data_IF_098277552916
#
_entry.id   IF_098277552916
#
_cell.length_a   1.000
_cell.length_b   1.000
_cell.length_c   1.000
_cell.angle_alpha   90.00
_cell.angle_beta   90.00
_cell.angle_gamma   90.00
#
_symmetry.space_group_name_H-M   'P 1'
#
loop_
_entity.id
_entity.type
_entity.pdbx_description
1 polymer ?
#
# COMPACT_ATOMS: atom_id res chain seq x y z
N UNK A 1 14.12 -17.92 -2.44
CA UNK A 1 12.87 -18.07 -2.59
C UNK A 1 12.52 -19.60 -2.50
N UNK A 2 12.82 -20.47 -3.38
CA UNK A 2 12.43 -22.15 -3.48
C UNK A 2 12.87 -23.00 -2.28
N UNK A 3 13.80 -22.06 -1.25
CA UNK A 3 14.62 -22.88 0.05
C UNK A 3 13.36 -23.04 1.35
N UNK A 4 13.07 -21.39 0.93
CA UNK A 4 12.01 -20.51 2.28
C UNK A 4 10.85 -21.37 2.22
N UNK A 5 10.29 -21.08 1.29
CA UNK A 5 8.67 -22.27 0.82
C UNK A 5 8.73 -23.49 1.46
N UNK A 6 9.66 -24.24 1.23
CA UNK A 6 9.74 -25.65 1.54
C UNK A 6 9.59 -25.93 3.02
N UNK A 7 10.30 -25.02 4.02
CA UNK A 7 10.39 -25.18 5.14
C UNK A 7 8.54 -24.73 5.78
N UNK A 8 7.85 -23.44 4.81
CA UNK A 8 7.08 -22.96 5.55
C UNK A 8 6.15 -24.12 5.44
N UNK A 9 5.99 -25.04 4.50
CA UNK A 9 4.91 -25.95 4.54
C UNK A 9 4.85 -26.83 5.36
N UNK A 10 6.05 -27.22 6.31
CA UNK A 10 5.99 -28.23 7.50
C UNK A 10 6.09 -27.34 9.02
N UNK A 11 5.60 -25.98 8.93
CA UNK A 11 5.65 -25.36 10.09
C UNK A 11 3.77 -25.53 10.69
N UNK A 12 4.34 -25.66 11.77
CA UNK A 12 2.99 -25.65 12.81
C UNK A 12 2.32 -24.55 12.81
N UNK A 13 1.26 -23.90 12.53
CA UNK A 13 0.73 -22.38 13.09
C UNK A 13 0.56 -22.53 14.40
N UNK A 14 0.72 -21.44 15.05
CA UNK A 14 0.81 -21.44 15.75
C UNK A 14 -0.86 -20.77 16.12
N UNK A 15 -2.02 -21.43 16.67
CA UNK A 15 -3.16 -21.13 16.75
C UNK A 15 -3.51 -19.73 17.29
N UNK A 16 -2.73 -18.99 18.29
CA UNK A 16 -2.97 -17.77 19.04
C UNK A 16 -2.90 -16.31 18.07
N UNK A 17 -2.14 -16.83 16.45
CA UNK A 17 -1.85 -15.65 15.89
C UNK A 17 -3.42 -15.21 15.78
N UNK A 18 -3.23 -13.97 16.12
CA UNK A 18 -4.70 -12.37 15.70
C UNK A 18 -4.48 -12.34 13.75
N UNK A 19 -5.23 -13.16 13.03
CA UNK A 19 -5.27 -13.09 11.75
C UNK A 19 -6.35 -11.73 11.10
N UNK A 20 -6.30 -10.91 12.24
CA UNK A 20 -7.55 -9.56 11.79
C UNK A 20 -7.01 -8.92 10.33
N UNK A 21 -5.88 -8.62 9.77
CA UNK A 21 -5.24 -8.18 9.12
C UNK A 21 -5.79 -8.58 7.56
N UNK A 22 -5.01 -9.96 7.79
CA UNK A 22 -5.84 -10.80 6.43
C UNK A 22 -6.65 -11.02 6.09
N UNK A 23 -7.72 -10.94 7.67
CA UNK A 23 -9.20 -11.01 6.96
C UNK A 23 -9.92 -9.72 6.16
N UNK A 24 -10.03 -8.59 6.98
CA UNK A 24 -9.49 -7.65 6.45
C UNK A 24 -9.47 -7.06 5.25
N UNK A 25 -8.20 -7.41 5.33
CA UNK A 25 -7.29 -7.51 3.60
C UNK A 25 -8.43 -8.42 2.50
N UNK A 26 -8.63 -9.89 3.32
CA UNK A 26 -9.58 -10.66 1.98
C UNK A 26 -10.79 -9.90 2.13
N UNK A 27 -11.67 -9.21 2.82
CA UNK A 27 -12.99 -8.30 2.61
C UNK A 27 -12.97 -7.10 2.27
N UNK A 28 -11.95 -6.60 1.69
CA UNK A 28 -11.60 -5.47 1.19
C UNK A 28 -11.19 -6.20 -0.26
N UNK A 29 -10.44 -6.72 -0.51
CA UNK A 29 -10.19 -7.41 -2.31
C UNK A 29 -11.55 -8.36 -2.58
N UNK A 30 -12.47 -8.87 -1.96
CA UNK A 30 -13.51 -9.71 -2.62
C UNK A 30 -14.18 -8.33 -2.88
N UNK A 31 -14.46 -7.29 -2.51
CA UNK A 31 -15.20 -6.01 -2.57
C UNK A 31 -14.79 -5.21 -3.75
N UNK A 32 -13.79 -4.78 -3.78
CA UNK A 32 -12.94 -4.39 -4.83
C UNK A 32 -13.02 -5.29 -6.21
N UNK A 33 -12.93 -6.19 -6.23
CA UNK A 33 -13.10 -7.34 -7.36
C UNK A 33 -14.20 -7.81 -7.77
N UNK A 34 -15.28 -7.43 -7.27
CA UNK A 34 -16.33 -8.04 -7.31
C UNK A 34 -16.52 -9.38 -7.32
N UNK A 35 -15.91 -10.01 -6.42
CA UNK A 35 -15.70 -11.87 -6.30
C UNK A 35 -15.99 -12.16 -5.06
N UNK A 36 -16.37 -13.64 -4.62
CA UNK A 36 -16.30 -13.99 -3.90
C UNK A 36 -15.56 -15.06 -3.42
N UNK A 37 -14.30 -15.45 -2.69
CA UNK A 37 -13.16 -16.15 -2.64
C UNK A 37 -13.91 -17.61 -1.52
N UNK A 38 -13.92 -18.57 -2.57
CA UNK A 38 -13.95 -19.95 -1.94
C UNK A 38 -13.79 -20.14 -0.72
N UNK A 39 -14.27 -21.12 0.08
CA UNK A 39 -14.04 -21.65 1.56
C UNK A 39 -12.69 -22.13 1.09
N UNK A 40 -12.06 -22.79 0.35
CA UNK A 40 -11.00 -23.79 -0.36
C UNK A 40 -9.60 -22.69 -0.66
N UNK A 41 -9.94 -21.57 -1.18
CA UNK A 41 -8.90 -20.64 -1.50
C UNK A 41 -8.71 -19.86 -0.30
N UNK A 42 -9.72 -19.64 0.52
CA UNK A 42 -9.90 -18.68 1.88
C UNK A 42 -9.09 -19.78 2.42
N UNK A 43 -9.06 -20.53 3.43
CA UNK A 43 -8.11 -21.59 3.81
C UNK A 43 -6.88 -21.97 3.37
N UNK A 44 -6.96 -22.06 2.36
CA UNK A 44 -5.31 -22.31 1.64
C UNK A 44 -4.19 -20.95 2.13
N UNK A 45 -5.13 -19.51 1.54
CA UNK A 45 -4.80 -18.08 1.96
C UNK A 45 -4.03 -18.11 3.56
N UNK A 46 -5.41 -18.11 4.12
CA UNK A 46 -5.27 -18.31 5.78
C UNK A 46 -4.08 -18.89 6.24
N UNK A 47 -3.83 -20.52 5.73
CA UNK A 47 -2.78 -21.45 6.52
C UNK A 47 -1.73 -20.75 5.85
N UNK A 48 -1.18 -20.34 4.40
CA UNK A 48 0.08 -19.91 4.16
C UNK A 48 0.48 -18.53 4.70
N UNK A 49 -0.42 -17.51 5.36
CA UNK A 49 -0.09 -16.25 5.82
C UNK A 49 0.41 -16.58 7.54
N UNK A 50 -0.62 -17.26 7.94
CA UNK A 50 -0.68 -17.84 9.60
C UNK A 50 0.57 -18.54 9.45
N UNK A 51 1.27 -19.55 8.76
CA UNK A 51 2.96 -19.98 8.58
C UNK A 51 3.27 -19.26 8.82
N UNK A 52 3.60 -17.74 8.17
CA UNK A 52 4.54 -16.95 7.53
C UNK A 52 4.45 -15.69 8.87
N UNK A 53 3.58 -15.90 9.27
CA UNK A 53 3.29 -14.97 10.94
C UNK A 53 3.78 -15.76 12.05
N UNK A 54 3.86 -16.99 11.77
CA UNK A 54 4.07 -17.79 12.80
C UNK A 54 6.00 -18.00 12.99
N UNK A 55 6.29 -18.36 11.56
CA UNK A 55 7.92 -18.58 11.39
C UNK A 55 8.53 -16.97 11.66
N UNK A 56 7.34 -15.76 11.28
CA UNK A 56 8.65 -14.85 12.15
C UNK A 56 8.37 -14.40 13.70
N UNK A 57 7.44 -15.04 14.17
CA UNK A 57 7.33 -15.38 15.34
C UNK A 57 6.40 -13.86 16.05
N UNK A 58 5.52 -13.25 14.92
CA UNK A 58 4.43 -12.76 14.74
C UNK A 58 3.00 -12.78 15.84
N UNK A 59 3.19 -11.91 16.81
CA UNK A 59 1.33 -12.21 17.48
C UNK A 59 0.66 -12.01 16.79
N UNK A 60 0.43 -11.11 15.61
CA UNK A 60 -0.63 -10.88 14.58
C UNK A 60 0.00 -10.78 13.10
N UNK A 61 -0.99 -11.32 12.46
CA UNK A 61 -0.66 -11.32 10.85
C UNK A 61 -0.37 -9.74 10.36
N UNK A 62 0.87 -9.64 9.73
CA UNK A 62 1.34 -8.23 9.18
C UNK A 62 1.20 -7.94 7.84
N UNK A 63 1.23 -6.81 6.90
CA UNK A 63 1.19 -6.68 5.81
C UNK A 63 1.93 -7.42 5.06
N UNK A 64 3.18 -7.91 5.68
CA UNK A 64 4.29 -7.94 4.79
C UNK A 64 3.64 -9.51 4.61
N UNK A 65 3.37 -10.64 6.17
CA UNK A 65 2.86 -11.92 6.03
C UNK A 65 1.87 -12.17 4.77
N UNK A 66 1.04 -11.06 4.11
CA UNK A 66 0.09 -11.25 3.33
C UNK A 66 0.68 -11.75 1.96
N UNK A 67 1.77 -11.57 1.58
CA UNK A 67 2.63 -11.38 0.25
C UNK A 67 2.69 -12.98 0.11
N UNK A 68 2.48 -13.83 1.48
CA UNK A 68 2.56 -15.31 1.06
C UNK A 68 1.34 -15.90 0.50
N UNK A 69 0.22 -15.56 0.37
CA UNK A 69 -1.05 -15.61 -0.48
C UNK A 69 0.05 -15.67 -2.41
N UNK A 70 0.57 -15.03 -2.54
CA UNK A 70 0.69 -15.27 -3.85
C UNK A 70 2.21 -16.40 -4.15
N UNK A 71 2.07 -17.44 -3.25
CA UNK A 71 3.11 -18.32 -3.31
C UNK A 71 1.86 -19.79 -3.41
N UNK A 72 0.64 -19.71 -3.37
CA UNK A 72 -0.39 -20.80 -3.18
C UNK A 72 -0.63 -20.74 -4.97
N UNK A 73 -0.21 -22.04 -5.37
CA UNK A 73 -1.09 -22.01 -6.90
C UNK A 73 -2.53 -22.52 -6.40
N UNK A 74 -3.44 -21.00 -7.13
CA UNK A 74 -5.20 -21.07 -7.05
C UNK A 74 -5.39 -21.32 -8.76
N UNK A 75 -6.31 -21.77 -8.63
CA UNK A 75 -7.28 -21.13 -10.13
C UNK A 75 -8.60 -20.49 -10.24
N UNK A 76 -9.08 -20.13 -9.01
CA UNK A 76 -10.16 -19.59 -8.98
C UNK A 76 -10.14 -18.15 -9.32
N UNK A 77 -9.25 -17.73 -9.00
CA UNK A 77 -9.18 -15.79 -9.48
C UNK A 77 -8.16 -15.71 -10.40
N UNK A 78 -8.68 -15.44 -11.67
CA UNK A 78 -7.60 -14.79 -12.75
C UNK A 78 -7.09 -13.95 -12.34
N UNK A 79 -5.64 -13.47 -12.59
CA UNK A 79 -4.51 -12.17 -12.87
C UNK A 79 -4.61 -12.19 -11.17
N UNK A 80 -4.28 -12.98 -10.53
CA UNK A 80 -4.78 -12.89 -9.03
C UNK A 80 -3.23 -12.17 -8.34
N UNK A 81 -2.15 -12.34 -8.82
CA UNK A 81 -1.03 -11.33 -8.52
C UNK A 81 -1.03 -9.88 -8.88
N UNK A 82 -2.03 -9.62 -10.12
CA UNK A 82 -1.97 -8.04 -10.03
C UNK A 82 -2.95 -7.76 -9.48
N UNK A 83 -4.17 -8.28 -9.00
CA UNK A 83 -5.74 -7.63 -8.33
C UNK A 83 -4.94 -7.57 -6.91
N UNK A 84 -3.60 -8.70 -6.45
CA UNK A 84 -3.64 -9.03 -5.03
C UNK A 84 -2.32 -7.24 -4.77
N UNK A 85 -1.86 -7.36 -6.07
CA UNK A 85 -0.82 -6.06 -5.71
C UNK A 85 -1.41 -4.90 -5.25
N UNK A 86 -2.58 -4.43 -6.39
CA UNK A 86 -3.81 -3.19 -6.22
C UNK A 86 -4.43 -3.11 -4.97
N UNK A 87 -4.70 -4.32 -4.17
CA UNK A 87 -5.37 -4.40 -3.04
C UNK A 87 -4.09 -4.22 -1.88
N UNK A 88 -3.08 -4.87 -2.35
CA UNK A 88 -2.17 -4.03 -1.45
C UNK A 88 -1.57 -2.79 -1.05
N UNK A 89 -1.34 -2.24 -2.65
CA UNK A 89 -1.44 -0.99 -2.69
C UNK A 89 -2.52 0.01 -1.74
N UNK A 90 -3.68 -0.28 -1.74
CA UNK A 90 -4.75 0.61 -1.64
C UNK A 90 -4.77 0.48 0.19
N UNK A 91 -4.76 -1.12 0.93
CA UNK A 91 -4.50 -1.00 2.05
C UNK A 91 -3.06 -0.56 2.66
N UNK A 92 -2.32 -0.68 2.06
CA UNK A 92 -0.70 -0.26 2.73
C UNK A 92 -0.66 1.45 2.61
N UNK A 93 -1.56 1.67 1.43
CA UNK A 93 -0.74 2.97 0.97
C UNK A 93 -2.06 4.14 1.52
N UNK A 94 -3.52 3.49 2.20
CA UNK A 94 -4.42 3.98 1.70
C UNK A 94 -4.80 5.53 1.98
N UNK A 95 -3.93 6.43 3.20
CA UNK A 95 -3.59 7.59 3.58
C UNK A 95 -3.23 8.36 2.68
N UNK A 96 -2.07 7.88 2.07
CA UNK A 96 -1.30 8.75 0.89
C UNK A 96 -2.14 9.07 -0.14
N UNK A 97 -2.61 7.88 -0.59
CA UNK A 97 -3.16 7.80 -1.73
C UNK A 97 -5.08 8.89 -1.52
N UNK A 98 -5.21 8.97 -0.69
CA UNK A 98 -6.46 9.55 -0.16
C UNK A 98 -5.82 11.23 -0.36
N UNK A 99 -5.09 11.21 0.29
CA UNK A 99 -4.13 13.18 -0.27
C UNK A 99 -3.72 13.31 -1.18
N UNK A 100 -3.43 12.41 -2.14
CA UNK A 100 -3.29 12.53 -3.32
C UNK A 100 -4.28 12.70 -4.33
N UNK A 101 -5.64 12.35 -4.02
CA UNK A 101 -6.67 12.16 -4.78
C UNK A 101 -7.28 13.63 -4.18
N UNK A 102 -7.46 14.14 -2.87
CA UNK A 102 -7.69 15.43 -2.47
C UNK A 102 -6.79 16.76 -3.07
N UNK A 103 -5.50 16.44 -3.23
CA UNK A 103 -4.60 17.40 -4.03
C UNK A 103 -4.91 17.66 -5.17
N UNK A 104 -5.13 16.05 -6.29
CA UNK A 104 -5.54 16.41 -7.53
C UNK A 104 -6.81 17.10 -7.89
N UNK A 105 -7.89 16.81 -6.95
CA UNK A 105 -8.83 17.45 -7.06
C UNK A 105 -8.90 18.76 -7.13
N UNK A 106 -8.19 19.31 -5.86
CA UNK A 106 -7.31 20.74 -5.74
C UNK A 106 -6.92 21.31 -6.64
N UNK A 107 -5.79 20.86 -7.35
CA UNK A 107 -5.15 21.19 -8.40
C UNK A 107 -5.60 21.55 -10.06
N UNK A 108 -6.61 20.71 -9.96
CA UNK A 108 -7.41 20.74 -11.44
C UNK A 108 -8.36 22.27 -10.89
N UNK A 109 -9.17 22.08 -10.16
CA UNK A 109 -9.73 23.29 -9.52
C UNK A 109 -9.51 24.41 -9.86
N UNK A 110 -7.97 25.00 -9.31
CA UNK A 110 -7.13 26.01 -8.74
C UNK A 110 -6.81 26.19 -10.28
N UNK A 111 -6.29 25.10 -11.22
CA UNK A 111 -5.61 25.43 -12.42
C UNK A 111 -6.65 25.95 -13.70
N UNK A 112 -7.61 25.92 -13.12
CA UNK A 112 -8.68 26.41 -14.15
C UNK A 112 -9.27 27.34 -13.75
N UNK A 113 -8.98 27.94 -12.47
CA UNK A 113 -9.27 29.58 -12.12
C UNK A 113 -8.02 30.23 -12.39
N UNK A 114 -6.86 29.80 -12.09
CA UNK A 114 -5.65 30.30 -12.69
C UNK A 114 -5.82 30.83 -14.70
N UNK A 115 -6.49 29.67 -15.46
CA UNK A 115 -6.32 30.11 -16.59
C UNK A 115 -7.76 31.15 -16.69
N UNK A 116 -8.49 31.18 -16.10
CA UNK A 116 -9.54 31.75 -16.52
C UNK A 116 -9.80 32.95 -15.64
N UNK A 117 -8.17 33.96 -15.30
CA UNK A 117 -7.86 35.20 -14.39
C UNK A 117 -8.86 35.03 -13.17
N UNK A 118 -9.43 33.71 -12.60
CA UNK A 118 -10.15 34.12 -11.55
C UNK A 118 -10.16 33.65 -10.40
N UNK A 119 -8.76 33.41 -10.11
CA UNK A 119 -8.02 32.85 -8.72
C UNK A 119 -8.24 34.24 -7.68
N UNK A 120 -8.49 33.46 -6.57
CA UNK A 120 -8.42 35.04 -5.15
C UNK A 120 -6.90 34.75 -4.92
N UNK A 121 -6.86 35.68 -3.79
CA UNK A 121 -5.62 35.76 -3.11
C UNK A 121 -5.88 34.54 -2.04
N UNK A 122 -6.69 34.46 -1.59
CA UNK A 122 -6.69 33.17 -0.40
C UNK A 122 -6.39 31.77 -1.31
N UNK A 123 -6.80 31.82 -2.34
CA UNK A 123 -6.89 30.56 -2.92
C UNK A 123 -4.92 30.34 -3.49
N UNK A 124 -4.60 31.81 -4.05
CA UNK A 124 -2.94 31.84 -4.40
C UNK A 124 -2.40 31.04 -2.58
N UNK A 125 -2.67 31.88 -1.71
CA UNK A 125 -2.13 31.70 -0.36
C UNK A 125 -2.45 29.71 0.71
N UNK A 126 -3.43 29.57 -0.03
CA UNK A 126 -3.93 28.10 0.22
C UNK A 126 -2.86 26.91 -0.56
N UNK A 127 -2.70 27.51 -1.93
CA UNK A 127 -1.58 26.69 -2.74
C UNK A 127 0.35 26.79 -2.53
N UNK A 128 0.26 28.07 -1.51
CA UNK A 128 1.55 27.87 -1.03
C UNK A 128 1.19 26.97 0.26
N UNK A 129 0.38 26.96 1.41
CA UNK A 129 0.44 26.11 2.30
C UNK A 129 0.72 24.50 1.11
N UNK A 130 -0.29 24.27 0.50
CA UNK A 130 -0.37 22.71 -0.03
C UNK A 130 1.35 22.20 -0.34
N UNK A 131 2.14 23.28 -1.20
CA UNK A 131 3.25 23.30 -1.82
C UNK A 131 4.07 22.69 -0.31
N UNK A 132 3.93 23.96 0.88
CA UNK A 132 4.38 23.59 2.16
C UNK A 132 4.76 22.03 2.65
N UNK A 133 3.08 21.71 2.95
CA UNK A 133 3.03 20.60 3.23
C UNK A 133 3.24 19.49 2.37
N UNK A 134 3.32 19.68 0.87
CA UNK A 134 3.60 18.19 -0.13
C UNK A 134 5.20 18.12 -0.05
N UNK A 135 5.89 19.14 0.19
CA UNK A 135 7.63 19.29 -0.04
C UNK A 135 8.27 18.50 1.58
N UNK A 136 6.61 18.64 2.99
CA UNK A 136 7.42 17.89 3.76
C UNK A 136 6.76 16.64 3.46
N UNK A 137 6.09 15.88 2.61
CA UNK A 137 5.48 14.79 2.94
C UNK A 137 6.49 13.80 1.76
N UNK A 138 7.09 14.63 0.95
CA UNK A 138 8.58 14.09 0.06
C UNK A 138 9.50 14.13 0.72
N UNK A 139 9.77 14.69 1.76
CA UNK A 139 10.83 14.35 3.10
C UNK A 139 10.35 13.33 3.77
N UNK A 140 9.46 13.09 4.57
CA UNK A 140 8.85 11.72 4.90
C UNK A 140 9.09 10.77 4.02
N UNK A 141 8.34 10.66 2.77
CA UNK A 141 8.47 9.47 2.07
C UNK A 141 10.12 9.12 1.53
N UNK A 142 10.97 10.16 1.46
CA UNK A 142 12.16 9.94 1.14
C UNK A 142 13.34 9.16 1.78
N UNK A 143 12.54 9.47 3.27
CA UNK A 143 13.64 8.78 4.53
C UNK A 143 13.63 6.99 4.32
N UNK A 144 14.62 6.99 4.25
CA UNK A 144 15.26 5.49 4.05
C UNK A 144 14.84 4.35 5.36
N UNK A 145 14.80 5.02 6.24
CA UNK A 145 13.84 4.67 7.69
C UNK A 145 12.40 4.33 7.57
N UNK A 146 11.69 4.78 6.91
CA UNK A 146 10.39 4.34 6.61
C UNK A 146 9.87 2.91 6.21
N UNK A 147 11.46 2.37 5.50
CA UNK A 147 11.54 0.90 5.18
C UNK A 147 12.25 0.11 5.74
N UNK A 148 13.62 0.23 6.06
CA UNK A 148 14.38 -0.20 7.22
C UNK A 148 13.83 -0.14 8.54
N UNK A 149 13.54 0.57 9.12
CA UNK A 149 12.99 0.46 10.68
C UNK A 149 11.46 -0.17 10.97
N UNK A 150 10.89 -0.53 9.68
CA UNK A 150 9.32 -0.89 9.88
C UNK A 150 9.30 -1.68 10.44
N UNK A 151 8.28 -2.34 11.40
CA UNK A 151 8.14 -3.27 11.90
C UNK A 151 7.22 -4.35 10.68
N UNK A 152 6.03 -3.90 10.34
CA UNK A 152 5.58 -4.34 9.51
C UNK A 152 6.03 -5.05 7.80
N UNK A 153 7.29 -4.61 7.64
CA UNK A 153 8.11 -5.08 6.42
C UNK A 153 9.07 -6.17 6.98
N UNK A 154 9.67 -6.32 8.22
CA UNK A 154 10.70 -6.88 8.87
C UNK A 154 10.00 -8.64 8.67
N UNK A 155 10.54 -9.71 7.53
CA UNK A 155 9.73 -10.68 7.14
C UNK A 155 10.53 -10.99 6.57
N UNK A 156 10.99 -12.87 7.27
CA UNK A 156 12.37 -13.61 6.89
C UNK A 156 12.17 -14.10 5.43
N UNK A 157 10.60 -14.43 5.23
CA UNK A 157 9.99 -15.10 4.33
C UNK A 157 9.82 -14.23 3.10
N UNK A 158 8.95 -13.32 3.08
CA UNK A 158 8.32 -11.87 2.04
C UNK A 158 8.62 -10.81 2.51
N UNK A 159 10.16 -10.66 2.93
CA UNK A 159 10.25 -9.46 3.40
C UNK A 159 10.67 -8.77 1.97
N UNK A 160 11.76 -9.30 1.43
CA UNK A 160 12.19 -8.59 0.07
C UNK A 160 11.34 -8.09 -0.59
N UNK A 161 10.20 -8.89 -1.26
CA UNK A 161 9.01 -8.83 -2.06
C UNK A 161 8.15 -7.32 -1.02
N UNK A 162 7.95 -7.18 0.09
CA UNK A 162 7.15 -6.51 0.64
C UNK A 162 7.49 -4.98 0.65
N UNK A 163 9.37 -5.17 0.95
CA UNK A 163 9.96 -3.98 0.88
C UNK A 163 10.45 -3.59 -0.61
N UNK A 164 10.41 -4.50 -1.71
CA UNK A 164 10.77 -3.92 -3.05
C UNK A 164 8.99 -3.10 -3.53
N UNK A 165 8.09 -3.91 -3.22
CA UNK A 165 6.68 -3.26 -3.64
C UNK A 165 6.88 -2.23 -2.69
N UNK A 166 7.09 -1.85 -1.90
CA UNK A 166 7.22 -0.62 -1.09
C UNK A 166 7.59 0.15 -1.35
N UNK A 167 9.16 0.17 -2.09
CA UNK A 167 9.99 1.04 -2.17
C UNK A 167 9.24 1.65 -4.23
N UNK A 168 9.06 0.61 -5.17
CA UNK A 168 8.44 1.07 -5.91
C UNK A 168 7.13 1.95 -5.82
N UNK A 169 6.19 1.63 -4.75
CA UNK A 169 4.99 2.55 -4.72
C UNK A 169 5.23 3.99 -3.93
N UNK A 170 6.34 3.55 -3.26
CA UNK A 170 6.30 5.29 -2.42
C UNK A 170 7.31 6.02 -3.76
N UNK A 171 8.14 5.38 -4.36
CA UNK A 171 8.51 6.42 -5.55
C UNK A 171 7.57 7.05 -6.71
N UNK A 172 6.42 5.92 -6.51
CA UNK A 172 5.65 6.71 -8.02
C UNK A 172 4.98 7.67 -6.49
N UNK A 173 4.37 7.34 -5.51
CA UNK A 173 3.84 8.97 -4.52
C UNK A 173 4.83 9.76 -4.33
N UNK A 174 5.84 9.76 -4.48
CA UNK A 174 7.00 10.99 -4.46
C UNK A 174 6.89 11.20 -5.64
N UNK A 175 6.70 10.91 -6.82
CA UNK A 175 6.70 11.38 -8.48
C UNK A 175 5.26 12.47 -8.61
N UNK A 176 4.53 11.67 -8.22
CA UNK A 176 2.89 12.59 -7.63
C UNK A 176 3.01 13.44 -7.61
N UNK A 177 3.27 13.59 -5.82
CA UNK A 177 3.88 14.42 -5.36
C UNK A 177 4.57 16.04 -5.19
N UNK A 178 5.49 15.72 -5.98
CA UNK A 178 6.56 16.19 -6.83
C UNK A 178 6.06 16.86 -7.72
N UNK A 179 5.06 16.74 -9.19
CA UNK A 179 4.15 16.64 -9.62
C UNK A 179 3.41 18.16 -9.03
N UNK A 180 2.47 17.74 -7.85
CA UNK A 180 1.24 18.58 -7.73
C UNK A 180 1.96 19.87 -6.69
N UNK A 181 3.22 19.20 -6.44
CA UNK A 181 3.87 20.61 -5.83
C UNK A 181 3.96 21.39 -6.84
N UNK A 182 4.82 21.66 -7.92
CA UNK A 182 4.98 22.02 -9.01
C UNK A 182 3.65 23.09 -9.84
N UNK A 183 3.03 22.57 -9.72
CA UNK A 183 1.38 23.43 -10.33
C UNK A 183 0.86 24.03 -9.40
N UNK A 184 0.78 23.71 -8.19
CA UNK A 184 0.96 24.65 -6.91
C UNK A 184 1.51 25.63 -6.45
N UNK A 185 3.17 25.56 -7.01
CA UNK A 185 4.01 26.46 -6.83
C UNK A 185 3.84 27.66 -7.86
N UNK A 186 3.16 26.96 -9.15
CA UNK A 186 2.62 27.87 -10.64
C UNK A 186 1.63 28.78 -9.99
N UNK A 187 0.40 28.08 -9.36
CA UNK A 187 -0.03 28.90 -9.11
C UNK A 187 -0.51 29.62 -8.21
N UNK A 188 0.39 29.60 -7.09
CA UNK A 188 0.51 30.44 -5.81
C UNK A 188 0.87 32.02 -6.22
N UNK A 189 2.04 31.96 -7.44
CA UNK A 189 2.52 33.34 -8.03
C UNK A 189 1.48 34.48 -8.32
#
# INVERSE_FOLDING_TARGET
>A
MNHDLKYIKKIKINNKINDKVFRDFIKYFEVKNSLKIEVQTYELFSNIVKKVATYNDHLFVTQSDLFAMLFIEQNQITNFEEKFYLAMKDTMFKEALYYQSLNSDTKDQFENKFNKQTLSVEEKEHAKKLVEWIKKQIVVFSNEKLIEENPQLLNKVTGNLAIDFFKQQNEIIIRIYKWHANVFEMISK
#
